data_IF_871806091779
#
_entry.id   IF_871806091779
#
_cell.length_a   1.000
_cell.length_b   1.000
_cell.length_c   1.000
_cell.angle_alpha   90.00
_cell.angle_beta   90.00
_cell.angle_gamma   90.00
#
_symmetry.space_group_name_H-M   'P 1'
#
loop_
_entity.id
_entity.type
_entity.pdbx_description
1 polymer ?
#
# COMPACT_ATOMS: atom_id res chain seq x y z
N UNK A 1 -25.08 -8.36 28.94
CA UNK A 1 -25.39 -7.47 28.51
C UNK A 1 -25.12 -7.80 26.92
N UNK A 2 -26.28 -7.27 26.49
CA UNK A 2 -26.55 -8.04 24.97
C UNK A 2 -25.55 -7.46 23.72
N UNK A 3 -25.10 -8.75 23.17
CA UNK A 3 -24.01 -8.94 21.50
C UNK A 3 -25.24 -8.10 20.85
N UNK A 4 -25.34 -6.92 21.04
CA UNK A 4 -26.05 -6.38 19.73
C UNK A 4 -25.59 -5.10 18.50
N UNK A 5 -24.43 -5.79 18.10
CA UNK A 5 -24.22 -5.15 16.91
C UNK A 5 -23.38 -5.80 16.15
N UNK A 6 -23.78 -7.55 15.47
CA UNK A 6 -23.32 -7.95 14.54
C UNK A 6 -24.09 -7.93 13.56
N UNK A 7 -25.25 -7.60 13.27
CA UNK A 7 -26.54 -7.55 12.20
C UNK A 7 -26.41 -6.08 11.52
N UNK A 8 -26.51 -6.54 10.28
CA UNK A 8 -27.39 -5.55 9.44
C UNK A 8 -26.76 -4.96 8.07
N UNK A 9 -25.51 -4.79 7.96
CA UNK A 9 -25.23 -4.31 6.85
C UNK A 9 -25.47 -5.60 6.02
N UNK A 10 -26.01 -5.00 4.41
CA UNK A 10 -26.76 -5.92 3.76
C UNK A 10 -25.40 -6.67 3.16
N UNK A 11 -25.75 -7.45 2.20
CA UNK A 11 -24.10 -8.26 1.56
C UNK A 11 -23.79 -7.60 0.62
N UNK A 12 -23.87 -6.95 0.32
CA UNK A 12 -23.13 -5.46 -0.79
C UNK A 12 -22.58 -4.39 0.28
N UNK A 13 -23.02 -4.01 1.34
CA UNK A 13 -22.79 -3.39 2.28
C UNK A 13 -21.60 -4.08 3.41
N UNK A 14 -21.63 -4.94 3.38
CA UNK A 14 -20.69 -5.84 4.16
C UNK A 14 -19.02 -5.94 3.26
N UNK A 15 -19.41 -6.47 2.36
CA UNK A 15 -18.66 -6.31 1.48
C UNK A 15 -17.51 -5.68 0.47
N UNK A 16 -18.03 -4.10 0.73
CA UNK A 16 -17.75 -2.77 0.51
C UNK A 16 -17.08 -2.29 1.41
N UNK A 17 -17.28 -2.38 2.88
CA UNK A 17 -16.61 -1.65 3.53
C UNK A 17 -15.00 -2.05 4.72
N UNK A 18 -14.43 -1.70 5.11
CA UNK A 18 -13.05 -1.85 5.42
C UNK A 18 -13.22 -3.04 6.61
N UNK A 19 -11.92 -4.24 6.72
CA UNK A 19 -12.65 -4.72 7.86
C UNK A 19 -12.52 -3.91 9.55
N UNK A 20 -12.48 -4.49 10.13
CA UNK A 20 -12.82 -4.21 11.71
C UNK A 20 -11.11 -4.59 11.98
N UNK A 21 -10.67 -3.94 13.07
CA UNK A 21 -9.76 -4.09 13.37
C UNK A 21 -9.75 -5.67 14.10
N UNK A 22 -10.60 -5.88 14.74
CA UNK A 22 -10.89 -7.65 15.02
C UNK A 22 -11.03 -8.44 13.88
N UNK A 23 -11.17 -8.23 12.62
CA UNK A 23 -10.95 -9.11 12.00
C UNK A 23 -10.19 -9.19 11.05
N UNK A 24 -9.23 -8.46 10.98
CA UNK A 24 -7.65 -8.44 9.98
C UNK A 24 -7.26 -9.32 10.43
N UNK A 25 -6.14 -9.72 9.28
CA UNK A 25 -5.55 -10.96 9.84
C UNK A 25 -4.30 -10.18 10.56
N UNK A 26 -3.89 -10.92 11.18
CA UNK A 26 -2.97 -10.39 12.62
C UNK A 26 -1.66 -10.16 11.85
N UNK A 27 -0.96 -10.13 10.64
CA UNK A 27 -0.13 -9.17 10.36
C UNK A 27 1.31 -10.44 10.78
N UNK A 28 2.24 -9.86 10.55
CA UNK A 28 3.89 -10.35 11.06
C UNK A 28 4.85 -8.93 11.49
N UNK A 29 5.81 -9.48 12.28
CA UNK A 29 6.40 -8.60 12.64
C UNK A 29 7.92 -8.53 11.58
N UNK A 30 8.15 -9.47 10.72
CA UNK A 30 9.30 -9.76 9.93
C UNK A 30 8.86 -8.86 8.40
N UNK A 31 9.75 -7.73 8.22
CA UNK A 31 9.32 -7.13 6.60
C UNK A 31 9.43 -7.95 5.81
N UNK A 32 8.99 -7.80 4.75
CA UNK A 32 10.01 -8.80 3.42
C UNK A 32 10.84 -8.44 2.83
N UNK A 33 11.36 -9.44 2.66
CA UNK A 33 12.81 -9.15 1.81
C UNK A 33 12.99 -8.07 0.37
N UNK A 34 13.87 -7.30 1.00
CA UNK A 34 14.06 -6.13 -0.40
C UNK A 34 15.23 -6.22 -0.98
N UNK A 35 15.39 -6.50 -1.83
CA UNK A 35 16.40 -6.05 -3.18
C UNK A 35 16.28 -4.58 -3.08
N UNK A 36 17.53 -3.97 -2.39
CA UNK A 36 17.30 -2.21 -2.79
C UNK A 36 17.41 -1.49 -4.01
N UNK A 37 17.06 -2.38 -5.09
CA UNK A 37 17.73 -1.64 -6.32
C UNK A 37 16.25 -1.79 -7.03
N UNK A 38 15.92 -0.48 -7.69
CA UNK A 38 14.87 -0.23 -8.72
C UNK A 38 14.99 -0.54 -10.11
N UNK A 39 14.18 -1.49 -10.36
CA UNK A 39 14.53 -2.30 -11.73
C UNK A 39 15.00 -1.13 -13.09
N UNK A 40 14.32 -0.46 -13.18
CA UNK A 40 14.18 0.28 -14.50
C UNK A 40 15.78 1.21 -14.34
N UNK A 41 15.69 1.62 -13.19
CA UNK A 41 16.85 2.46 -13.55
C UNK A 41 18.05 2.51 -12.32
N UNK A 42 18.21 1.54 -11.33
CA UNK A 42 18.81 0.79 -10.79
C UNK A 42 19.42 1.84 -9.17
N UNK A 43 18.35 2.76 -9.23
CA UNK A 43 18.36 3.54 -7.92
C UNK A 43 17.68 3.29 -6.69
N UNK A 44 18.39 3.52 -5.27
CA UNK A 44 17.54 2.34 -4.60
C UNK A 44 16.27 2.60 -4.03
N UNK A 45 15.71 1.37 -3.39
CA UNK A 45 14.16 1.84 -3.65
C UNK A 45 13.82 2.20 -1.98
N UNK A 46 14.94 2.12 -0.94
CA UNK A 46 14.95 2.14 0.56
C UNK A 46 16.08 3.30 0.50
N UNK A 47 16.06 4.39 1.02
CA UNK A 47 17.11 5.32 1.29
C UNK A 47 16.72 6.37 2.14
N UNK A 48 17.70 7.40 3.06
CA UNK A 48 17.41 8.41 2.89
C UNK A 48 16.82 9.47 2.07
N UNK A 49 16.45 9.40 0.90
CA UNK A 49 15.96 10.62 -0.12
C UNK A 49 16.22 11.66 0.07
N UNK A 50 17.53 12.37 0.91
CA UNK A 50 17.75 13.34 1.38
C UNK A 50 17.85 14.51 -0.51
N UNK A 51 16.95 15.83 0.28
CA UNK A 51 16.70 16.39 -1.03
C UNK A 51 15.43 16.01 -1.62
N UNK A 52 15.02 15.35 -1.45
CA UNK A 52 13.67 14.72 -2.70
C UNK A 52 12.18 14.76 -1.90
N UNK A 53 11.10 14.89 -2.62
CA UNK A 53 9.89 14.55 -1.68
C UNK A 53 9.11 13.61 -1.99
N UNK A 54 8.63 12.86 -1.13
CA UNK A 54 7.86 11.72 -0.78
C UNK A 54 6.46 11.55 -1.68
N UNK A 55 5.89 11.30 -2.32
CA UNK A 55 4.12 11.04 -2.52
C UNK A 55 3.46 9.62 -2.60
N UNK A 56 2.23 9.34 -2.08
CA UNK A 56 1.66 8.10 -2.21
C UNK A 56 0.43 8.41 -2.54
N UNK A 57 0.27 7.60 -3.57
CA UNK A 57 -0.75 7.47 -4.49
C UNK A 57 -1.63 6.37 -4.74
N UNK A 58 -2.99 5.72 -4.37
CA UNK A 58 -3.80 4.99 -4.56
C UNK A 58 -4.39 4.74 -5.86
N UNK A 59 -4.52 4.44 -6.92
CA UNK A 59 -5.02 3.99 -7.86
C UNK A 59 -5.57 2.88 -8.89
N UNK A 60 -5.88 2.04 -7.83
CA UNK A 60 -5.91 0.67 -8.35
C UNK A 60 -4.92 -0.73 -8.15
N UNK A 61 -4.59 -0.67 -9.54
CA UNK A 61 -3.72 -2.03 -9.74
C UNK A 61 -2.37 -0.95 -9.46
N UNK A 62 -1.50 -1.63 -8.58
CA UNK A 62 0.06 -0.84 -8.33
C UNK A 62 0.56 -1.04 -9.81
N UNK A 63 0.91 -2.15 -10.59
CA UNK A 63 1.57 -2.42 -12.08
C UNK A 63 1.44 -0.88 -12.72
N UNK A 64 0.06 -1.24 -12.66
CA UNK A 64 -0.17 -0.20 -13.78
C UNK A 64 0.23 1.08 -13.58
N UNK A 65 -0.32 1.60 -12.22
CA UNK A 65 0.16 2.90 -11.50
C UNK A 65 1.53 3.13 -11.33
N UNK A 66 2.15 2.39 -11.15
CA UNK A 66 3.82 2.44 -11.08
C UNK A 66 4.70 3.02 -11.90
N UNK A 67 4.35 2.08 -13.19
CA UNK A 67 4.84 2.07 -14.62
C UNK A 67 4.32 3.47 -15.10
N UNK A 68 3.12 4.35 -14.65
CA UNK A 68 2.89 5.50 -15.34
C UNK A 68 4.17 6.96 -14.71
N UNK A 69 4.55 6.38 -13.45
CA UNK A 69 5.24 7.68 -12.68
C UNK A 69 6.96 7.15 -12.63
N UNK A 70 7.39 5.70 -13.21
CA UNK A 70 8.58 5.67 -13.02
C UNK A 70 9.47 6.45 -14.00
N UNK A 71 9.13 6.55 -15.51
CA UNK A 71 9.75 7.28 -16.50
C UNK A 71 9.20 8.47 -16.40
N UNK A 72 8.80 9.48 -15.32
CA UNK A 72 8.52 10.56 -15.41
C UNK A 72 9.96 11.55 -14.88
N UNK A 73 9.81 12.51 -16.21
CA UNK A 73 11.12 13.43 -15.83
C UNK A 73 11.07 14.34 -14.35
N UNK A 74 11.93 13.99 -13.08
CA UNK A 74 11.95 14.50 -12.21
C UNK A 74 11.39 13.60 -11.02
N UNK A 75 11.29 11.94 -11.20
CA UNK A 75 11.08 10.88 -10.45
C UNK A 75 11.90 10.13 -10.26
N UNK A 76 12.69 10.05 -9.15
CA UNK A 76 13.80 9.29 -8.69
C UNK A 76 13.82 8.13 -8.57
N UNK A 77 12.98 7.26 -7.78
CA UNK A 77 12.79 6.09 -7.65
C UNK A 77 10.98 5.79 -7.23
N UNK A 78 10.72 4.71 -7.59
CA UNK A 78 9.33 4.52 -7.55
C UNK A 78 9.23 2.89 -6.66
N UNK A 79 8.00 2.82 -5.39
CA UNK A 79 7.72 1.21 -5.16
C UNK A 79 6.36 1.67 -4.76
N UNK A 80 6.62 0.35 -4.58
CA UNK A 80 4.19 -0.54 -4.46
C UNK A 80 4.59 -0.51 -3.23
N UNK A 81 3.13 -0.90 -2.32
CA UNK A 81 2.80 -1.24 -1.44
C UNK A 81 1.93 -1.36 -0.99
N UNK A 82 1.38 -1.69 0.23
CA UNK A 82 0.08 -1.68 1.08
C UNK A 82 0.30 -0.73 2.55
N UNK A 83 -1.22 0.29 2.47
CA UNK A 83 -1.64 1.71 3.05
C UNK A 83 -2.61 1.78 3.48
N UNK A 84 -2.84 2.07 4.64
CA UNK A 84 -4.52 2.71 4.89
C UNK A 84 -4.92 1.45 5.56
N UNK A 85 -4.86 0.47 5.70
CA UNK A 85 -5.04 -0.85 6.57
C UNK A 85 -4.78 -0.27 7.90
#
# INVERSE_FOLDING_TARGET
MLGIAKGLLGIGAFKQRLPRPDEALPGRDHPLPLHNQHYVNSHPLKDGFAGLQRIRVAMGCFWGAERKFWTLPGVYSTSVGYAGG
#
